data_IF_110815292229
#
_entry.id   IF_110815292229
#
_cell.length_a   1.000
_cell.length_b   1.000
_cell.length_c   1.000
_cell.angle_alpha   90.00
_cell.angle_beta   90.00
_cell.angle_gamma   90.00
#
_symmetry.space_group_name_H-M   'P 1'
#
loop_
_entity.id
_entity.type
_entity.pdbx_description
1 polymer ?
#
# COMPACT_ATOMS: atom_id res chain seq x y z
N UNK A 1 -22.46 -13.20 -12.66
CA UNK A 1 -21.26 -12.54 -13.45
C UNK A 1 -20.56 -12.07 -12.45
N UNK A 2 -19.48 -12.29 -12.89
CA UNK A 2 -17.91 -12.34 -11.91
C UNK A 2 -17.10 -11.26 -12.40
N UNK A 3 -16.79 -10.28 -11.42
CA UNK A 3 -16.36 -8.78 -11.89
C UNK A 3 -15.47 -8.22 -11.04
N UNK A 4 -14.27 -8.32 -11.11
CA UNK A 4 -13.18 -7.75 -10.68
C UNK A 4 -12.72 -6.47 -10.95
N UNK A 5 -12.31 -5.48 -10.11
CA UNK A 5 -12.38 -4.25 -10.17
C UNK A 5 -10.76 -3.52 -9.59
N UNK A 6 -10.01 -2.73 -10.43
CA UNK A 6 -8.23 -2.54 -10.07
C UNK A 6 -8.06 -1.33 -9.39
N UNK A 7 -7.97 -1.13 -8.89
CA UNK A 7 -6.84 0.55 -8.54
C UNK A 7 -5.30 -0.05 -8.53
N UNK A 8 -5.29 0.61 -9.82
CA UNK A 8 -3.49 0.40 -9.83
C UNK A 8 -2.02 0.61 -8.80
N UNK A 9 -1.55 -0.77 -8.55
CA UNK A 9 -0.39 0.45 -7.65
C UNK A 9 0.64 -0.76 -7.38
N UNK A 10 1.58 -0.45 -6.94
CA UNK A 10 2.73 -1.53 -7.03
C UNK A 10 2.49 -2.11 -5.66
N UNK A 11 2.94 -1.04 -4.25
CA UNK A 11 2.85 -1.96 -3.41
C UNK A 11 1.83 -1.77 -2.57
N UNK A 12 0.32 -1.08 -2.98
CA UNK A 12 -0.90 -1.15 -2.49
C UNK A 12 -1.57 -1.52 -4.06
N UNK A 13 -1.77 -2.34 -4.74
CA UNK A 13 -2.68 -2.91 -5.64
C UNK A 13 -4.27 -3.32 -5.08
N UNK A 14 -4.79 -2.43 -4.97
CA UNK A 14 -6.26 -2.85 -4.23
C UNK A 14 -7.41 -3.44 -5.83
N UNK A 15 -8.10 -4.31 -4.95
CA UNK A 15 -9.12 -4.69 -5.99
C UNK A 15 -10.39 -5.18 -5.11
N UNK A 16 -11.58 -5.14 -5.97
CA UNK A 16 -12.57 -5.57 -5.35
C UNK A 16 -13.60 -6.58 -6.10
N UNK A 17 -13.65 -7.53 -6.13
CA UNK A 17 -14.24 -8.54 -6.43
C UNK A 17 -16.09 -8.66 -6.37
N UNK A 18 -16.75 -8.36 -7.35
CA UNK A 18 -18.26 -8.31 -7.14
C UNK A 18 -18.91 -9.57 -8.16
N UNK A 19 -20.15 -10.27 -7.73
CA UNK A 19 -20.91 -11.37 -8.45
C UNK A 19 -22.20 -10.64 -7.99
N UNK A 20 -22.91 -10.63 -9.08
CA UNK A 20 -23.99 -10.29 -10.01
C UNK A 20 -24.80 -11.08 -10.61
N UNK A 21 -25.80 -11.90 -9.62
CA UNK A 21 -26.87 -12.34 -10.29
C UNK A 21 -28.42 -12.30 -9.96
N UNK A 22 -29.62 -12.04 -11.05
CA UNK A 22 -30.50 -11.82 -11.22
C UNK A 22 -31.12 -10.40 -10.08
N UNK A 23 -30.01 -9.47 -10.35
CA UNK A 23 -30.23 -7.97 -9.83
C UNK A 23 -29.53 -8.23 -8.62
N UNK A 24 -29.23 -9.22 -8.07
CA UNK A 24 -28.59 -8.84 -6.66
C UNK A 24 -27.23 -8.88 -6.62
N UNK A 25 -26.52 -7.72 -6.08
CA UNK A 25 -24.95 -8.23 -6.16
C UNK A 25 -24.49 -8.40 -4.86
N UNK A 26 -22.71 -8.47 -4.76
CA UNK A 26 -22.45 -9.21 -3.44
C UNK A 26 -21.07 -8.76 -3.82
N UNK A 27 -20.11 -8.52 -2.46
CA UNK A 27 -18.79 -8.53 -2.60
C UNK A 27 -18.02 -9.94 -2.22
N UNK A 28 -17.50 -10.59 -3.10
CA UNK A 28 -17.02 -11.63 -2.63
C UNK A 28 -15.68 -11.74 -1.90
N UNK A 29 -14.67 -10.68 -2.69
CA UNK A 29 -13.27 -10.61 -2.31
C UNK A 29 -13.44 -8.96 -2.24
N UNK A 30 -12.56 -8.68 -1.12
CA UNK A 30 -11.64 -6.90 -1.65
C UNK A 30 -10.64 -6.74 -0.77
N UNK A 31 -9.62 -6.68 -1.37
CA UNK A 31 -8.07 -6.86 -0.13
C UNK A 31 -7.30 -5.45 -1.43
N UNK A 32 -6.27 -5.85 -0.79
CA UNK A 32 -4.84 -4.81 -1.18
C UNK A 32 -3.83 -6.16 -1.22
N UNK A 33 -3.21 -6.04 -2.94
CA UNK A 33 -1.86 -6.85 -2.63
C UNK A 33 -0.80 -6.08 -2.58
N UNK A 34 -0.01 -6.48 -2.29
CA UNK A 34 1.48 -5.79 -2.31
C UNK A 34 2.85 -6.73 -3.23
N UNK A 35 3.06 -6.36 -4.40
CA UNK A 35 3.65 -6.85 -5.55
C UNK A 35 5.39 -6.99 -5.32
N UNK A 36 6.09 -6.26 -3.76
CA UNK A 36 7.01 -6.33 -3.92
C UNK A 36 7.35 -7.65 -2.78
N UNK A 37 9.05 -7.42 -2.91
CA UNK A 37 9.25 -8.79 -1.72
C UNK A 37 8.81 -8.25 -0.21
N UNK A 38 8.27 -9.38 0.37
CA UNK A 38 7.89 -9.16 1.63
C UNK A 38 9.17 -8.48 2.79
N UNK A 39 8.97 -7.64 3.38
CA UNK A 39 9.96 -7.06 4.49
C UNK A 39 10.17 -7.90 5.42
N UNK A 40 11.07 -8.18 5.42
CA UNK A 40 11.55 -8.96 6.73
C UNK A 40 11.09 -8.46 8.21
N UNK A 41 10.74 -9.53 8.89
CA UNK A 41 10.07 -9.65 10.20
C UNK A 41 11.47 -8.68 10.88
N UNK A 42 10.72 -7.80 11.36
CA UNK A 42 11.20 -6.66 12.35
C UNK A 42 11.52 -7.15 13.66
N UNK A 43 12.74 -7.44 14.19
CA UNK A 43 13.07 -8.16 15.66
C UNK A 43 12.30 -6.99 16.50
N UNK A 44 11.64 -7.15 17.21
CA UNK A 44 11.42 -6.59 18.55
C UNK A 44 12.73 -6.90 19.76
N UNK A 45 12.15 -5.26 20.38
CA UNK A 45 13.47 -5.69 21.53
C UNK A 45 12.61 -6.36 22.96
N UNK A 46 13.96 -7.19 23.08
CA UNK A 46 13.24 -8.36 24.40
C UNK A 46 13.67 -7.64 25.86
N UNK A 47 14.13 -6.36 26.19
CA UNK A 47 14.36 -6.12 26.95
C UNK A 47 13.08 -5.88 28.62
N UNK A 48 13.20 -6.13 29.36
CA UNK A 48 12.41 -5.46 30.43
C UNK A 48 12.19 -3.87 30.52
N UNK A 49 11.16 -3.33 30.45
CA UNK A 49 11.16 -1.40 31.02
C UNK A 49 11.22 -2.19 32.34
N UNK A 50 12.19 -0.89 33.51
CA UNK A 50 11.61 -0.99 34.82
C UNK A 50 10.58 0.04 35.28
N UNK A 51 9.96 -0.33 36.21
CA UNK A 51 8.56 0.06 37.28
C UNK A 51 8.81 1.49 37.58
N UNK A 52 8.16 2.63 36.90
CA UNK A 52 8.18 3.92 37.45
C UNK A 52 8.08 3.91 39.04
N UNK A 53 7.50 3.29 39.77
CA UNK A 53 7.01 2.93 40.81
C UNK A 53 6.76 1.48 41.31
N UNK A 54 7.14 0.59 42.57
CA UNK A 54 6.57 -0.37 43.09
C UNK A 54 5.27 -0.91 43.25
N UNK A 55 4.26 0.04 42.33
CA UNK A 55 2.81 -0.65 42.36
C UNK A 55 2.88 -0.62 40.91
N UNK A 56 3.46 -0.55 39.93
CA UNK A 56 3.45 -1.08 38.51
C UNK A 56 4.29 -2.02 38.48
N UNK A 57 3.66 -3.12 37.58
CA UNK A 57 5.20 -4.52 37.23
C UNK A 57 5.67 -3.81 36.04
N UNK A 58 6.98 -4.56 36.12
CA UNK A 58 7.96 -4.40 34.88
C UNK A 58 7.11 -5.28 33.27
N UNK A 59 7.29 -4.25 32.38
CA UNK A 59 6.59 -4.15 31.21
C UNK A 59 7.20 -5.03 30.01
N UNK A 60 7.68 -5.48 29.38
CA UNK A 60 8.48 -6.23 28.04
C UNK A 60 8.31 -4.59 27.12
N UNK A 61 10.08 -4.73 26.53
CA UNK A 61 10.03 -3.77 25.05
C UNK A 61 8.94 -4.20 23.93
N UNK A 62 8.32 -3.12 23.70
CA UNK A 62 7.25 -3.50 22.10
C UNK A 62 7.85 -2.84 21.23
N UNK A 63 9.29 -1.71 21.42
CA UNK A 63 10.09 -1.21 20.23
C UNK A 63 11.16 -2.35 19.21
N UNK A 64 11.23 -1.96 18.10
CA UNK A 64 11.99 -2.41 16.91
C UNK A 64 13.20 -2.42 17.57
N UNK A 65 13.82 -3.62 17.79
CA UNK A 65 15.37 -3.51 18.38
C UNK A 65 16.21 -3.40 16.58
N UNK A 66 17.40 -2.25 17.07
CA UNK A 66 18.25 -2.14 16.37
C UNK A 66 19.55 -3.21 16.28
N UNK A 67 20.01 -3.28 17.49
CA UNK A 67 21.34 -4.46 17.80
C UNK A 67 21.04 -5.83 18.34
N UNK A 68 21.63 -6.25 17.96
CA UNK A 68 21.79 -8.00 19.08
C UNK A 68 22.70 -8.55 19.44
N UNK A 69 23.10 -8.69 20.61
CA UNK A 69 24.05 -9.86 20.79
C UNK A 69 23.21 -11.22 21.05
N UNK A 70 24.42 -12.03 21.29
CA UNK A 70 24.18 -13.81 21.29
C UNK A 70 22.21 -13.89 20.71
N UNK A 71 21.53 -13.84 22.32
CA UNK A 71 20.02 -14.25 21.57
C UNK A 71 19.31 -12.79 22.14
N UNK A 72 19.84 -12.17 22.61
CA UNK A 72 19.15 -10.61 22.76
C UNK A 72 19.11 -9.93 22.27
N UNK A 73 17.95 -9.00 21.93
CA UNK A 73 17.48 -8.21 20.76
C UNK A 73 17.18 -6.65 21.68
N UNK A 74 18.01 -5.66 21.68
CA UNK A 74 18.32 -4.15 21.97
C UNK A 74 17.28 -3.25 21.14
N UNK A 75 16.27 -2.49 21.51
CA UNK A 75 15.93 -1.02 20.69
C UNK A 75 16.99 -0.19 21.29
N UNK A 76 17.04 1.25 20.28
CA UNK A 76 18.36 1.99 20.79
C UNK A 76 18.62 2.29 22.06
N UNK A 77 17.32 2.85 22.30
CA UNK A 77 17.81 3.63 23.99
C UNK A 77 18.30 2.28 25.09
N UNK A 78 17.62 0.77 25.26
CA UNK A 78 18.22 -0.52 25.84
C UNK A 78 19.43 -0.06 25.18
N UNK A 79 20.35 -0.34 23.98
CA UNK A 79 21.84 -0.32 23.48
C UNK A 79 22.43 0.47 24.36
N UNK A 80 21.65 1.80 23.76
CA UNK A 80 22.73 2.93 24.92
C UNK A 80 22.75 3.12 26.47
N UNK A 81 21.67 2.36 26.93
CA UNK A 81 21.59 2.14 28.32
C UNK A 81 21.99 0.65 28.98
N UNK A 82 22.71 0.19 27.71
CA UNK A 82 23.36 -1.62 28.12
C UNK A 82 24.79 -1.43 29.01
N UNK A 83 24.61 -1.84 30.46
CA UNK A 83 25.95 -1.90 31.20
C UNK A 83 26.96 -3.40 31.04
N UNK A 84 26.33 -4.30 30.00
CA UNK A 84 27.20 -5.45 29.91
C UNK A 84 28.10 -5.21 28.53
N UNK A 85 27.44 -4.62 27.69
CA UNK A 85 28.22 -4.52 26.23
C UNK A 85 27.97 -3.05 25.85
N UNK A 86 29.18 -2.78 25.05
CA UNK A 86 29.57 -1.62 24.15
C UNK A 86 28.51 -1.33 23.55
N UNK A 87 28.31 0.00 23.04
CA UNK A 87 27.93 0.18 21.45
C UNK A 87 28.68 -0.07 20.04
N UNK A 88 28.25 -0.22 19.36
CA UNK A 88 29.32 -0.52 17.81
C UNK A 88 30.16 1.02 17.87
N UNK A 89 31.22 1.36 17.55
CA UNK A 89 31.77 2.29 16.89
C UNK A 89 32.55 1.74 15.98
N UNK A 90 32.98 3.19 15.14
CA UNK A 90 33.44 2.66 13.93
C UNK A 90 35.51 2.55 14.34
N UNK A 91 35.72 2.84 15.18
CA UNK A 91 37.25 3.22 15.94
C UNK A 91 37.48 1.55 16.72
N UNK A 92 36.40 1.23 16.81
CA UNK A 92 36.29 -0.28 17.66
C UNK A 92 36.14 -1.46 16.46
N UNK A 93 36.22 -1.00 15.24
CA UNK A 93 35.61 -2.06 14.26
C UNK A 93 37.25 -2.95 14.11
N UNK A 94 36.80 -4.09 13.37
CA UNK A 94 38.01 -5.29 13.03
C UNK A 94 39.03 -4.51 11.94
N UNK A 95 38.23 -3.54 10.84
CA UNK A 95 38.59 -2.76 9.64
C UNK A 95 39.54 -1.68 10.40
N UNK A 96 38.58 -0.86 11.73
CA UNK A 96 39.89 0.37 12.05
C UNK A 96 40.94 -0.32 12.56
N UNK A 97 40.68 -1.60 13.79
CA UNK A 97 41.61 -1.87 14.21
C UNK A 97 42.96 -2.84 14.08
N UNK A 98 42.89 -3.32 12.80
CA UNK A 98 43.89 -3.60 11.64
C UNK A 98 44.64 -2.49 11.29
N UNK A 99 44.65 -0.98 10.97
CA UNK A 99 45.04 0.22 10.89
C UNK A 99 46.03 0.63 11.86
N UNK A 100 45.70 0.02 13.35
CA UNK A 100 46.35 0.78 14.00
C UNK A 100 47.90 0.31 14.20
N UNK A 101 49.08 1.16 14.97
CA UNK A 101 49.94 0.75 14.97
C UNK A 101 50.31 -0.36 16.37
N UNK A 102 51.26 -1.00 16.81
CA UNK A 102 51.35 -1.89 18.07
C UNK A 102 51.13 -0.99 18.95
N UNK A 103 51.70 -0.39 19.22
CA UNK A 103 51.53 0.86 20.61
C UNK A 103 50.46 1.03 21.05
N UNK A 104 49.39 1.76 20.02
CA UNK A 104 48.17 1.98 19.72
C UNK A 104 47.35 0.38 20.43
N UNK A 105 47.77 -0.20 19.66
CA UNK A 105 46.80 -1.61 20.30
C UNK A 105 47.08 -2.08 21.49
N UNK A 106 48.15 -2.24 22.00
CA UNK A 106 48.78 -2.37 23.53
C UNK A 106 48.38 -1.22 24.71
N UNK A 107 48.58 -0.08 24.09
CA UNK A 107 47.30 1.02 25.09
C UNK A 107 46.20 0.67 25.13
N UNK A 108 45.10 0.65 24.19
CA UNK A 108 43.66 -0.30 24.37
C UNK A 108 43.70 -1.51 25.24
N UNK A 109 45.26 -2.19 25.14
CA UNK A 109 44.75 -3.89 25.59
C UNK A 109 45.38 -3.64 27.21
N UNK A 110 45.96 -2.45 27.64
CA UNK A 110 45.72 -2.26 28.87
C UNK A 110 44.59 -1.20 29.62
N UNK A 111 44.12 -0.40 28.60
CA UNK A 111 42.98 0.44 29.35
C UNK A 111 41.59 -0.08 29.73
N UNK A 112 41.71 -1.36 28.96
CA UNK A 112 40.83 -3.05 29.14
C UNK A 112 41.60 -3.91 30.15
N UNK A 113 42.56 -3.81 30.56
CA UNK A 113 43.21 -4.79 31.06
C UNK A 113 43.34 -6.51 30.91
N UNK A 114 43.23 -6.17 29.32
CA UNK A 114 43.36 -7.74 28.62
C UNK A 114 44.13 -8.45 28.42
N UNK A 115 45.69 -7.99 29.56
CA UNK A 115 46.72 -8.70 29.44
C UNK A 115 47.50 -9.49 30.94
N UNK A 116 46.51 -9.33 31.91
CA UNK A 116 46.77 -9.41 33.16
C UNK A 116 46.72 -11.11 33.08
N UNK A 117 46.97 -12.14 32.35
CA UNK A 117 47.47 -13.43 32.76
C UNK A 117 48.47 -13.06 31.37
N UNK A 118 48.78 -12.41 30.72
CA UNK A 118 50.02 -12.57 29.77
C UNK A 118 51.32 -11.95 30.38
N UNK A 119 52.21 -13.38 30.45
CA UNK A 119 53.38 -12.94 30.99
C UNK A 119 54.19 -12.05 29.24
N UNK A 120 55.23 -11.08 29.74
CA UNK A 120 56.07 -10.72 28.38
C UNK A 120 55.11 -10.29 27.49
N UNK A 121 53.57 -9.49 27.17
CA UNK A 121 52.77 -9.52 26.53
C UNK A 121 53.36 -8.17 25.38
N UNK A 122 54.21 -7.46 25.68
CA UNK A 122 55.58 -6.57 25.15
C UNK A 122 56.12 -7.00 23.95
N UNK A 123 56.73 -8.31 23.97
CA UNK A 123 57.36 -8.99 23.22
C UNK A 123 56.27 -10.45 22.41
N UNK A 124 54.83 -10.00 22.04
CA UNK A 124 54.13 -10.32 21.56
C UNK A 124 53.69 -9.32 20.00
N UNK A 125 53.69 -10.57 18.72
CA UNK A 125 53.75 -9.83 17.80
C UNK A 125 52.53 -8.89 17.28
N UNK A 126 52.25 -7.95 16.52
CA UNK A 126 50.90 -7.20 16.47
C UNK A 126 50.12 -8.41 15.94
N UNK A 127 50.21 -8.75 15.37
CA UNK A 127 49.18 -10.43 15.01
C UNK A 127 48.42 -10.91 16.40
N UNK A 128 49.17 -11.39 17.49
CA UNK A 128 48.28 -11.90 18.71
C UNK A 128 47.85 -10.40 19.32
N UNK A 129 48.40 -9.75 19.59
CA UNK A 129 47.48 -8.43 20.48
C UNK A 129 46.86 -7.60 19.58
N UNK A 130 46.44 -7.69 18.19
CA UNK A 130 45.14 -7.43 17.39
C UNK A 130 44.47 -8.01 17.30
N UNK A 131 44.41 -9.65 17.69
CA UNK A 131 43.56 -10.88 17.74
C UNK A 131 42.67 -10.55 19.28
N UNK A 132 43.52 -10.21 20.47
CA UNK A 132 43.18 -10.22 21.71
C UNK A 132 42.20 -8.79 21.84
N UNK A 133 42.94 -7.73 21.16
CA UNK A 133 42.22 -6.60 21.53
C UNK A 133 40.75 -6.90 20.54
N UNK A 134 40.27 -7.64 19.26
CA UNK A 134 39.10 -7.87 18.49
C UNK A 134 38.79 -9.09 19.01
N UNK A 135 38.96 -10.18 19.69
CA UNK A 135 38.06 -11.01 20.24
C UNK A 135 37.29 -9.93 21.41
N UNK A 136 38.12 -9.30 22.45
CA UNK A 136 37.26 -8.63 23.37
C UNK A 136 36.17 -7.94 22.80
N UNK A 137 36.46 -6.63 21.70
CA UNK A 137 35.68 -5.92 21.14
C UNK A 137 33.67 -6.91 20.24
N UNK A 138 34.73 -7.89 19.93
CA UNK A 138 33.68 -8.76 19.19
C UNK A 138 33.01 -9.70 21.02
N UNK A 139 33.07 -9.67 21.79
CA UNK A 139 32.43 -10.66 22.81
C UNK A 139 31.72 -9.25 23.32
N UNK A 140 32.23 -7.92 23.38
CA UNK A 140 31.73 -6.55 24.09
C UNK A 140 30.91 -6.48 23.93
N UNK A 141 31.07 -5.83 22.21
CA UNK A 141 30.39 -4.88 21.43
C UNK A 141 28.91 -5.44 20.92
N UNK A 142 27.78 -4.83 21.25
CA UNK A 142 26.76 -4.79 20.26
C UNK A 142 26.90 -5.07 19.00
N UNK A 143 26.11 -5.55 18.15
CA UNK A 143 26.18 -5.99 16.35
C UNK A 143 25.10 -5.25 16.29
N UNK A 144 25.08 -4.41 14.86
CA UNK A 144 24.08 -3.64 14.71
C UNK A 144 23.28 -4.53 14.22
N UNK A 145 21.89 -4.44 13.64
CA UNK A 145 20.69 -5.50 13.14
C UNK A 145 20.72 -4.59 11.73
N UNK A 146 21.01 -5.46 10.41
CA UNK A 146 21.16 -5.00 9.08
C UNK A 146 19.83 -5.06 8.85
N UNK A 147 19.15 -4.52 8.53
CA UNK A 147 17.66 -4.34 8.28
C UNK A 147 18.48 -3.76 6.66
N UNK A 148 18.03 -5.15 5.73
CA UNK A 148 17.70 -4.48 4.43
C UNK A 148 17.00 -3.28 3.95
N UNK A 149 17.39 -2.14 3.78
CA UNK A 149 16.54 -1.30 3.16
C UNK A 149 15.71 -2.14 2.06
N UNK A 150 14.07 -1.54 2.68
CA UNK A 150 13.08 -1.70 1.76
C UNK A 150 13.31 -1.85 0.43
N UNK A 151 13.26 -2.28 -0.81
CA UNK A 151 13.49 -1.21 -2.21
C UNK A 151 11.98 -0.74 -2.22
N UNK A 152 12.45 0.10 -2.85
CA UNK A 152 11.31 1.23 -3.45
C UNK A 152 10.37 1.04 -4.55
N UNK A 153 9.34 1.09 -4.64
CA UNK A 153 8.11 0.80 -5.61
C UNK A 153 9.08 1.04 -7.76
N UNK A 154 9.85 2.22 -6.84
CA UNK A 154 10.90 2.52 -8.31
C UNK A 154 11.75 1.45 -8.64
N UNK A 155 12.70 1.63 -7.50
CA UNK A 155 13.73 0.21 -7.11
C UNK A 155 13.47 -1.24 -7.42
N UNK A 156 12.31 -1.60 -7.68
CA UNK A 156 11.87 -2.89 -7.74
C UNK A 156 11.73 -3.48 -9.47
N UNK A 157 12.20 -4.61 -9.55
CA UNK A 157 12.46 -4.81 -10.71
C UNK A 157 11.23 -5.40 -11.56
N UNK A 158 10.39 -4.63 -12.47
CA UNK A 158 9.30 -5.51 -13.35
C UNK A 158 9.26 -6.50 -13.39
N UNK A 159 10.13 -7.28 -13.74
CA UNK A 159 10.18 -8.91 -14.20
C UNK A 159 9.51 -9.81 -12.65
N UNK A 160 10.50 -9.01 -11.78
CA UNK A 160 9.93 -9.61 -10.38
C UNK A 160 8.62 -9.09 -9.79
N UNK A 161 8.28 -8.02 -10.36
CA UNK A 161 6.74 -7.63 -9.74
C UNK A 161 5.46 -8.61 -10.82
N UNK A 162 6.05 -8.83 -11.88
CA UNK A 162 5.00 -9.14 -13.18
C UNK A 162 5.29 -11.29 -12.21
N UNK A 163 6.20 -11.50 -11.98
CA UNK A 163 6.08 -12.72 -11.42
C UNK A 163 5.13 -13.00 -9.82
N UNK A 164 5.26 -11.96 -8.69
CA UNK A 164 4.51 -11.69 -7.40
C UNK A 164 2.98 -11.41 -7.80
N UNK A 165 2.93 -10.55 -9.44
CA UNK A 165 1.64 -10.32 -9.55
C UNK A 165 1.13 -11.98 -9.78
N UNK A 166 1.27 -12.56 -11.04
CA UNK A 166 0.90 -13.88 -11.28
C UNK A 166 0.56 -14.52 -10.05
N UNK A 167 1.98 -14.99 -9.01
CA UNK A 167 1.52 -15.80 -7.92
C UNK A 167 0.26 -15.74 -7.04
N UNK A 168 0.28 -14.06 -6.90
CA UNK A 168 -0.50 -13.50 -5.96
C UNK A 168 -1.94 -13.38 -6.38
N UNK A 169 -2.35 -13.39 -7.41
CA UNK A 169 -3.69 -13.42 -7.89
C UNK A 169 -3.92 -14.64 -8.29
N UNK A 170 -3.27 -15.93 -9.06
CA UNK A 170 -3.58 -16.97 -8.99
C UNK A 170 -3.98 -17.77 -6.92
N UNK A 171 -3.57 -16.98 -6.25
CA UNK A 171 -4.14 -17.44 -4.68
C UNK A 171 -4.95 -16.91 -4.72
N UNK A 172 -6.00 -15.65 -5.22
CA UNK A 172 -6.95 -15.29 -5.13
C UNK A 172 -8.50 -16.41 -5.43
N UNK A 173 -9.37 -16.36 -4.46
CA UNK A 173 -10.14 -17.85 -4.40
C UNK A 173 -10.91 -17.11 -5.60
N UNK A 174 -11.64 -18.04 -6.70
CA UNK A 174 -12.32 -17.94 -7.66
C UNK A 174 -11.66 -17.00 -8.63
N UNK A 175 -10.65 -16.69 -8.69
CA UNK A 175 -10.19 -15.69 -9.79
C UNK A 175 -10.22 -15.97 -11.50
N UNK A 176 -10.38 -17.74 -11.04
CA UNK A 176 -10.64 -18.70 -12.82
C UNK A 176 -12.25 -18.15 -12.96
N UNK A 177 -12.92 -17.95 -12.07
CA UNK A 177 -14.45 -17.75 -12.62
C UNK A 177 -14.91 -16.08 -13.14
N UNK A 178 -13.57 -14.96 -13.05
CA UNK A 178 -13.55 -14.13 -13.38
C UNK A 178 -14.06 -13.81 -14.81
N UNK A 179 -15.11 -12.98 -15.05
CA UNK A 179 -15.41 -12.61 -16.59
C UNK A 179 -15.50 -11.28 -16.96
N UNK A 180 -15.07 -10.64 -15.75
CA UNK A 180 -15.02 -8.86 -16.71
C UNK A 180 -13.83 -8.55 -15.62
N UNK A 181 -13.52 -7.50 -16.33
CA UNK A 181 -11.83 -7.02 -15.45
C UNK A 181 -12.05 -5.26 -15.48
N UNK A 182 -11.96 -4.71 -14.87
CA UNK A 182 -12.25 -3.19 -14.56
C UNK A 182 -10.92 -2.72 -14.70
N UNK A 183 -10.23 -1.77 -14.97
CA UNK A 183 -8.62 -1.38 -14.56
C UNK A 183 -8.88 -0.22 -14.43
N UNK A 184 -8.03 0.74 -13.61
CA UNK A 184 -7.74 2.28 -13.80
C UNK A 184 -7.10 2.65 -14.63
N UNK A 185 -7.01 3.58 -15.61
CA UNK A 185 -6.52 3.95 -17.07
C UNK A 185 -5.40 4.57 -16.04
N UNK A 186 -3.91 4.48 -16.85
CA UNK A 186 -2.61 4.81 -16.19
C UNK A 186 -2.50 5.60 -17.59
N UNK A 187 -3.29 7.02 -17.51
CA UNK A 187 -2.83 8.01 -18.82
C UNK A 187 -1.42 9.10 -19.16
N UNK A 188 -0.93 8.99 -17.92
CA UNK A 188 0.45 10.00 -17.63
C UNK A 188 1.56 9.73 -18.24
N UNK A 189 2.50 10.44 -18.99
CA UNK A 189 3.70 10.43 -19.39
C UNK A 189 4.26 10.02 -18.45
N UNK A 190 4.36 10.33 -17.15
CA UNK A 190 4.55 10.45 -15.74
C UNK A 190 4.96 9.15 -15.24
N UNK A 191 3.96 8.51 -15.24
CA UNK A 191 3.55 7.32 -14.98
C UNK A 191 3.85 5.75 -15.77
N UNK A 192 4.82 6.01 -16.39
CA UNK A 192 5.48 4.44 -17.30
C UNK A 192 5.21 3.41 -16.68
N UNK A 193 5.86 3.03 -15.59
CA UNK A 193 5.78 1.89 -14.85
C UNK A 193 4.90 1.97 -14.45
N UNK A 194 3.43 2.51 -13.90
CA UNK A 194 2.08 2.07 -13.68
C UNK A 194 1.37 1.56 -14.73
N UNK A 195 1.49 2.27 -16.43
CA UNK A 195 0.70 2.12 -17.47
C UNK A 195 1.62 0.27 -17.88
N UNK A 196 2.64 0.11 -17.36
CA UNK A 196 3.46 -1.12 -17.80
C UNK A 196 2.62 -2.27 -16.35
N UNK A 197 2.42 -2.04 -15.29
CA UNK A 197 1.73 -2.73 -14.20
C UNK A 197 0.15 -2.79 -15.11
N UNK A 198 -0.26 -2.05 -15.17
CA UNK A 198 -1.82 -2.00 -16.11
C UNK A 198 -1.37 -3.18 -17.16
N UNK A 199 -0.49 -2.71 -17.94
CA UNK A 199 -0.91 -3.77 -18.86
C UNK A 199 -0.26 -5.60 -19.06
N UNK A 200 0.62 -5.33 -17.88
CA UNK A 200 1.21 -6.97 -16.89
C UNK A 200 -0.59 -7.47 -16.38
N UNK A 201 -1.17 -6.79 -15.70
CA UNK A 201 -2.54 -7.40 -14.99
C UNK A 201 -3.54 -7.83 -16.78
N UNK A 202 -3.67 -6.73 -17.62
CA UNK A 202 -4.59 -7.28 -18.60
C UNK A 202 -4.02 -8.61 -19.08
N UNK A 203 -2.62 -8.86 -19.49
CA UNK A 203 -1.94 -9.56 -20.42
C UNK A 203 -2.25 -10.85 -19.12
N UNK A 204 -2.56 -10.85 -17.87
CA UNK A 204 -2.66 -11.90 -16.94
C UNK A 204 -3.80 -12.44 -17.13
N UNK A 205 -4.77 -11.72 -17.34
CA UNK A 205 -6.27 -12.40 -17.59
C UNK A 205 -6.64 -12.53 -18.97
N UNK A 206 -5.91 -11.88 -19.97
CA UNK A 206 -5.76 -12.85 -21.10
C UNK A 206 -5.13 -13.71 -21.40
N UNK A 207 -4.54 -14.22 -20.97
CA UNK A 207 -3.50 -15.45 -20.69
C UNK A 207 -4.42 -16.67 -19.86
N UNK A 208 -5.52 -16.15 -19.11
CA UNK A 208 -6.30 -17.09 -18.09
C UNK A 208 -7.24 -17.31 -19.07
N UNK A 209 -8.27 -16.55 -19.64
CA UNK A 209 -9.02 -16.99 -20.46
C UNK A 209 -9.31 -15.50 -21.93
N UNK A 210 -9.41 -16.46 -22.78
CA UNK A 210 -9.37 -15.83 -24.10
C UNK A 210 -10.70 -14.69 -24.47
N UNK A 211 -12.04 -14.95 -23.66
CA UNK A 211 -13.10 -14.36 -24.02
C UNK A 211 -12.96 -13.48 -22.68
N UNK A 212 -12.21 -12.92 -22.10
CA UNK A 212 -12.20 -12.20 -20.77
C UNK A 212 -12.57 -10.68 -21.32
N UNK A 213 -13.94 -10.28 -20.48
CA UNK A 213 -13.56 -8.92 -20.71
C UNK A 213 -12.85 -7.17 -20.21
N UNK A 214 -12.00 -6.73 -20.82
CA UNK A 214 -11.43 -5.83 -19.83
C UNK A 214 -11.72 -4.62 -20.75
N UNK A 215 -12.38 -3.93 -19.28
CA UNK A 215 -12.27 -2.03 -19.65
C UNK A 215 -11.25 -1.55 -18.85
N UNK A 216 -10.39 -0.29 -19.19
CA UNK A 216 -9.85 0.86 -18.99
C UNK A 216 -10.53 1.62 -18.58
N UNK A 217 -11.05 2.07 -17.05
CA UNK A 217 -11.83 3.02 -17.02
C UNK A 217 -10.96 4.59 -16.44
N UNK A 218 -11.65 5.29 -16.43
CA UNK A 218 -11.17 6.52 -16.26
C UNK A 218 -11.08 6.88 -14.79
N UNK A 219 -9.81 7.11 -13.49
CA UNK A 219 -9.95 7.51 -12.59
C UNK A 219 -11.01 8.41 -11.90
N UNK A 220 -11.32 9.51 -12.94
CA UNK A 220 -12.62 10.46 -12.26
C UNK A 220 -14.08 10.05 -12.39
N UNK A 221 -14.52 8.63 -13.15
CA UNK A 221 -15.37 8.37 -12.93
C UNK A 221 -15.94 7.71 -11.82
N UNK A 222 -15.16 7.27 -10.92
CA UNK A 222 -15.43 6.73 -9.75
C UNK A 222 -16.24 7.82 -8.67
N UNK A 223 -15.87 9.38 -8.80
CA UNK A 223 -16.57 10.17 -8.29
C UNK A 223 -17.98 10.74 -8.98
N UNK A 224 -17.24 11.35 -10.03
CA UNK A 224 -18.76 11.29 -11.10
C UNK A 224 -19.95 11.05 -11.40
N UNK A 225 -20.44 10.35 -10.76
CA UNK A 225 -21.62 9.11 -10.28
C UNK A 225 -22.23 9.98 -9.00
N UNK A 226 -21.59 10.60 -8.47
CA UNK A 226 -22.54 11.52 -7.43
C UNK A 226 -22.60 13.26 -7.41
N UNK A 227 -21.39 13.80 -8.51
CA UNK A 227 -21.99 15.00 -8.84
C UNK A 227 -23.55 15.29 -9.39
N UNK A 228 -24.28 15.49 -8.82
CA UNK A 228 -25.83 16.27 -8.76
C UNK A 228 -25.76 16.62 -10.03
N UNK A 229 -26.61 15.82 -11.25
CA UNK A 229 -26.54 16.66 -12.85
C UNK A 229 -27.47 17.70 -12.45
N UNK A 230 -26.84 18.72 -12.37
CA UNK A 230 -27.67 20.42 -12.61
C UNK A 230 -28.90 19.58 -14.02
N UNK A 231 -30.04 19.00 -13.78
CA UNK A 231 -31.03 18.55 -14.35
C UNK A 231 -32.19 19.29 -13.77
N UNK A 232 -31.61 20.86 -13.49
CA UNK A 232 -33.02 21.60 -12.71
C UNK A 232 -33.21 23.04 -12.48
N UNK A 233 -32.55 23.17 -13.62
CA UNK A 233 -32.38 24.77 -14.16
C UNK A 233 -32.25 25.26 -15.61
N UNK A 234 -32.98 24.01 -15.99
CA UNK A 234 -33.35 24.65 -17.92
C UNK A 234 -35.09 24.50 -17.53
N UNK A 235 -35.89 24.05 -16.54
CA UNK A 235 -37.27 24.37 -16.40
C UNK A 235 -37.80 25.46 -15.53
N UNK A 236 -36.78 26.65 -15.52
CA UNK A 236 -37.35 27.70 -14.65
C UNK A 236 -37.09 28.76 -14.89
N UNK A 237 -36.91 29.14 -16.72
CA UNK A 237 -36.98 30.23 -17.40
C UNK A 237 -37.17 30.02 -18.36
N UNK A 238 -38.61 29.20 -18.73
CA UNK A 238 -39.49 29.18 -19.47
C UNK A 238 -41.56 29.72 -18.66
N UNK A 239 -41.20 30.71 -18.14
CA UNK A 239 -42.28 31.67 -18.12
C UNK A 239 -42.08 33.02 -18.45
N UNK A 240 -41.95 33.30 -19.32
CA UNK A 240 -43.31 34.32 -20.00
C UNK A 240 -42.13 34.45 -21.78
N UNK A 241 -43.24 34.68 -22.78
CA UNK A 241 -43.47 35.23 -24.14
C UNK A 241 -42.66 34.07 -25.06
N UNK A 242 -43.94 33.20 -25.83
CA UNK A 242 -43.84 33.09 -27.21
C UNK A 242 -42.54 33.04 -27.97
N UNK A 243 -42.42 32.02 -28.65
CA UNK A 243 -42.99 31.57 -30.24
C UNK A 243 -42.21 30.24 -30.44
N UNK A 244 -43.37 29.58 -31.17
CA UNK A 244 -43.33 28.18 -32.47
C UNK A 244 -42.09 27.61 -31.61
N UNK A 245 -42.38 25.98 -31.78
CA UNK A 245 -41.86 24.50 -31.77
C UNK A 245 -41.89 24.62 -33.39
N UNK A 246 -40.83 24.21 -33.87
CA UNK A 246 -40.28 23.36 -34.84
C UNK A 246 -39.24 23.17 -34.37
N UNK A 247 -38.87 21.39 -34.63
CA UNK A 247 -38.77 19.98 -34.60
C UNK A 247 -36.92 20.28 -35.02
N UNK A 248 -35.77 19.73 -34.67
CA UNK A 248 -35.55 19.01 -35.56
C UNK A 248 -33.95 17.84 -34.64
N UNK A 249 -33.91 16.81 -34.39
CA UNK A 249 -33.05 15.93 -34.30
C UNK A 249 -31.87 15.66 -35.37
N UNK A 250 -30.50 15.90 -35.58
CA UNK A 250 -29.39 15.64 -36.22
C UNK A 250 -28.40 15.15 -35.66
N UNK A 251 -28.02 14.25 -35.67
CA UNK A 251 -26.34 13.74 -35.58
C UNK A 251 -25.10 14.30 -36.69
N UNK A 252 -24.31 14.32 -36.52
CA UNK A 252 -23.39 14.43 -37.88
C UNK A 252 -21.83 14.98 -36.78
N UNK A 253 -20.75 14.06 -37.62
CA UNK A 253 -19.70 13.77 -37.27
C UNK A 253 -18.26 14.81 -37.48
N UNK A 254 -17.60 14.70 -36.89
CA UNK A 254 -15.60 15.26 -37.09
C UNK A 254 -15.57 16.59 -37.53
N UNK A 255 -14.34 17.33 -37.73
CA UNK A 255 -13.44 17.21 -36.84
C UNK A 255 -12.61 18.53 -36.33
N UNK A 256 -12.29 19.12 -35.71
CA UNK A 256 -11.07 20.74 -35.69
C UNK A 256 -10.33 20.31 -34.69
N UNK A 257 -9.19 19.78 -35.28
CA UNK A 257 -7.99 20.05 -34.24
C UNK A 257 -7.80 21.23 -33.82
N UNK A 258 -7.51 21.43 -32.39
CA UNK A 258 -6.81 22.53 -31.61
C UNK A 258 -6.01 22.03 -30.67
N UNK A 259 -4.79 22.22 -30.80
CA UNK A 259 -4.18 21.36 -29.90
C UNK A 259 -4.38 22.25 -28.40
N UNK A 260 -4.88 21.76 -27.31
CA UNK A 260 -4.94 21.91 -26.06
C UNK A 260 -4.17 21.02 -25.30
N UNK A 261 -3.33 21.37 -24.57
CA UNK A 261 -2.70 20.59 -23.61
C UNK A 261 -3.29 20.84 -22.49
N UNK A 262 -4.32 19.69 -21.89
CA UNK A 262 -4.89 19.24 -20.39
C UNK A 262 -3.24 18.84 -19.61
N UNK A 263 -2.65 19.70 -19.24
CA UNK A 263 -2.04 19.10 -18.01
C UNK A 263 -2.85 19.74 -16.83
N UNK A 264 -4.14 18.72 -16.50
CA UNK A 264 -5.01 19.37 -15.07
C UNK A 264 -4.16 18.24 -13.97
N UNK A 265 -3.59 19.29 -13.39
CA UNK A 265 -3.10 18.96 -11.82
C UNK A 265 -4.55 19.87 -10.96
N UNK A 266 -5.52 18.82 -10.79
CA UNK A 266 -6.56 19.78 -10.18
C UNK A 266 -6.53 20.22 -9.09
N UNK A 267 -6.47 20.94 -8.53
CA UNK A 267 -6.33 21.83 -7.11
C UNK A 267 -6.71 20.93 -5.76
N UNK A 268 -7.32 20.10 -5.74
CA UNK A 268 -8.31 19.56 -4.50
C UNK A 268 -8.01 17.73 -4.48
N UNK A 269 -6.65 17.40 -4.86
CA UNK A 269 -6.26 15.92 -5.13
C UNK A 269 -6.89 15.24 -3.25
N UNK A 270 -6.60 15.92 -2.32
CA UNK A 270 -6.40 15.55 -0.70
C UNK A 270 -7.99 15.06 -0.79
N UNK A 271 -9.40 16.31 -1.18
CA UNK A 271 -10.33 16.53 -0.86
C UNK A 271 -11.13 15.42 -1.65
N UNK A 272 -10.61 14.81 -2.68
CA UNK A 272 -10.99 13.41 -3.79
C UNK A 272 -11.35 12.51 -2.92
N UNK A 273 -9.59 11.82 -1.87
CA UNK A 273 -9.71 10.75 -1.21
C UNK A 273 -10.35 10.55 -0.18
N UNK A 274 -10.66 11.98 -0.10
CA UNK A 274 -11.52 11.71 1.29
C UNK A 274 -13.54 11.27 0.83
N UNK A 275 -13.56 11.95 -0.20
CA UNK A 275 -15.42 11.73 -0.96
C UNK A 275 -15.13 10.06 -0.91
N UNK A 276 -14.15 9.39 -1.74
CA UNK A 276 -14.02 8.33 -2.63
C UNK A 276 -14.37 7.80 -1.33
N UNK A 277 -13.65 7.89 -0.31
CA UNK A 277 -13.87 6.86 1.04
C UNK A 277 -15.31 7.02 2.33
N UNK A 278 -15.92 8.21 1.70
CA UNK A 278 -17.11 8.58 2.42
C UNK A 278 -17.88 8.01 1.27
N UNK A 279 -18.39 8.04 -0.03
CA UNK A 279 -19.40 7.72 -0.47
C UNK A 279 -19.35 5.97 -0.37
N UNK A 280 -18.06 5.37 -0.45
CA UNK A 280 -17.54 4.31 -0.47
C UNK A 280 -18.88 3.86 1.08
N UNK A 281 -18.33 4.09 2.63
CA UNK A 281 -18.85 3.91 3.49
C UNK A 281 -20.19 4.15 3.43
N UNK A 282 -20.66 5.20 2.70
CA UNK A 282 -22.59 5.18 3.00
C UNK A 282 -23.19 4.51 1.72
N UNK A 283 -22.79 3.91 0.63
CA UNK A 283 -22.72 3.31 0.15
C UNK A 283 -22.86 1.09 0.58
N UNK A 284 -22.48 1.08 1.64
CA UNK A 284 -21.63 -0.24 2.69
C UNK A 284 -22.95 -0.09 3.73
N UNK A 285 -23.05 0.89 4.82
CA UNK A 285 -23.59 1.26 5.34
C UNK A 285 -25.67 1.28 4.70
N UNK A 286 -25.76 1.52 3.81
CA UNK A 286 -27.22 2.01 3.45
C UNK A 286 -27.59 0.25 2.96
N UNK A 287 -27.01 0.04 1.98
CA UNK A 287 -26.87 -1.22 1.02
C UNK A 287 -26.67 -2.68 2.22
N UNK A 288 -27.92 -3.37 2.72
CA UNK A 288 -27.71 -4.79 3.50
C UNK A 288 -26.85 -5.74 2.39
N UNK A 289 -27.01 -5.90 1.40
CA UNK A 289 -25.63 -7.10 1.04
C UNK A 289 -24.28 -7.11 1.64
N UNK A 290 -24.10 -5.66 1.62
CA UNK A 290 -22.56 -5.34 2.14
C UNK A 290 -22.43 -4.80 3.38
N UNK A 291 -23.18 -5.48 4.00
CA UNK A 291 -22.55 -5.24 5.93
C UNK A 291 -21.60 -6.06 6.42
N UNK A 292 -21.67 -7.05 5.94
CA UNK A 292 -20.27 -7.99 6.15
C UNK A 292 -19.47 -7.34 6.42
N UNK A 293 -19.22 -6.45 4.91
CA UNK A 293 -17.70 -5.47 4.30
C UNK A 293 -17.65 -4.10 5.32
N UNK A 294 -18.71 -3.91 6.32
CA UNK A 294 -18.47 -2.29 6.93
C UNK A 294 -17.25 -1.91 7.27
N UNK A 295 -16.71 -3.12 8.16
CA UNK A 295 -15.54 -2.82 8.55
C UNK A 295 -13.75 -2.88 7.80
N UNK A 296 -13.80 -3.00 6.41
CA UNK A 296 -13.15 -3.72 5.55
C UNK A 296 -12.54 -2.26 5.44
N UNK A 297 -12.89 -0.80 5.54
CA UNK A 297 -12.18 0.50 5.26
C UNK A 297 -11.28 0.80 6.55
N UNK A 298 -11.18 -0.03 7.63
CA UNK A 298 -10.57 0.00 8.83
C UNK A 298 -8.93 -0.29 8.76
N UNK A 299 -8.63 0.31 7.49
CA UNK A 299 -7.43 0.12 7.17
C UNK A 299 -6.50 1.24 6.80
N UNK A 300 -5.06 1.28 6.45
CA UNK A 300 -4.43 2.28 6.57
C UNK A 300 -4.30 3.09 5.09
N UNK A 301 -4.91 2.03 4.30
CA UNK A 301 -5.49 1.77 2.54
C UNK A 301 -6.93 1.97 2.19
N UNK A 302 -7.70 2.48 3.07
CA UNK A 302 -9.22 2.82 2.51
C UNK A 302 -9.45 3.50 1.59
N UNK A 303 -8.32 4.64 0.81
CA UNK A 303 -8.80 5.27 -0.08
C UNK A 303 -8.39 4.06 -1.30
N UNK A 304 -7.23 3.40 -1.74
CA UNK A 304 -7.36 2.30 -2.43
C UNK A 304 -8.19 1.42 -2.52
N UNK A 305 -8.74 0.88 -1.42
CA UNK A 305 -9.92 0.42 -1.12
C UNK A 305 -11.11 0.63 -1.87
N UNK A 306 -11.28 1.95 -1.62
CA UNK A 306 -12.68 2.43 -1.89
C UNK A 306 -12.76 2.80 -3.21
N UNK A 307 -11.73 3.16 -3.89
CA UNK A 307 -11.60 3.25 -5.14
C UNK A 307 -11.90 2.44 -6.16
N UNK A 308 -11.15 1.25 -5.87
CA UNK A 308 -11.20 -0.13 -6.39
C UNK A 308 -12.93 -0.35 -6.62
N UNK A 309 -14.00 -0.63 -5.56
CA UNK A 309 -15.09 -0.91 -5.17
C UNK A 309 -15.93 0.70 -6.04
N UNK A 310 -15.44 1.43 -5.88
CA UNK A 310 -16.37 2.67 -6.71
C UNK A 310 -16.34 2.49 -8.32
N UNK A 311 -15.37 2.06 -8.62
CA UNK A 311 -14.68 1.78 -10.01
C UNK A 311 -15.68 0.84 -10.49
N UNK A 312 -15.74 -0.37 -9.61
CA UNK A 312 -17.00 -1.51 -9.97
C UNK A 312 -17.88 -0.85 -10.08
N UNK A 313 -18.45 -0.28 -9.12
CA UNK A 313 -19.93 0.28 -8.94
C UNK A 313 -20.19 0.99 -10.30
N UNK A 314 -19.45 1.83 -10.80
CA UNK A 314 -19.82 2.85 -12.10
C UNK A 314 -19.49 1.82 -13.13
N UNK A 315 -18.61 1.12 -13.31
CA UNK A 315 -19.00 0.44 -14.54
C UNK A 315 -20.21 -0.70 -14.53
N UNK A 316 -20.63 -1.39 -13.60
CA UNK A 316 -22.21 -1.58 -13.29
C UNK A 316 -22.90 -0.86 -13.90
N UNK A 317 -23.43 -0.24 -12.96
CA UNK A 317 -24.44 0.93 -13.27
C UNK A 317 -24.33 1.52 -14.53
N UNK A 318 -23.34 1.83 -15.32
CA UNK A 318 -23.20 1.76 -16.85
C UNK A 318 -23.46 1.02 -17.85
N UNK A 319 -22.87 -0.16 -17.96
CA UNK A 319 -22.32 -0.80 -19.07
C UNK A 319 -23.67 -1.75 -17.95
N UNK A 320 -24.11 -2.60 -17.93
CA UNK A 320 -25.37 -3.45 -17.22
C UNK A 320 -25.84 -2.72 -15.86
N UNK A 321 -26.37 -1.66 -16.30
CA UNK A 321 -28.04 -1.23 -15.63
C UNK A 321 -28.57 -2.31 -14.69
N UNK A 322 -29.57 -3.39 -15.77
CA UNK A 322 -30.62 -4.29 -15.26
C UNK A 322 -29.86 -5.02 -14.31
N UNK A 323 -28.33 -5.35 -14.36
CA UNK A 323 -28.37 -6.56 -13.37
C UNK A 323 -27.78 -5.38 -11.89
N UNK A 324 -27.93 -4.72 -11.48
CA UNK A 324 -27.40 -3.78 -10.53
C UNK A 324 -28.85 -3.26 -9.86
N UNK A 325 -28.87 -3.47 -8.01
CA UNK A 325 -30.32 -2.94 -7.94
C UNK A 325 -29.65 -2.39 -6.41
N UNK A 326 -28.81 -1.27 -6.34
CA UNK A 326 -28.24 -0.47 -4.70
C UNK A 326 -28.42 0.74 -4.99
N UNK A 327 -28.62 1.37 -3.53
CA UNK A 327 -28.64 2.78 -3.45
C UNK A 327 -27.39 3.59 -3.31
N UNK A 328 -27.29 4.60 -3.81
CA UNK A 328 -25.88 5.19 -4.10
C UNK A 328 -25.97 6.43 -2.45
N UNK A 329 -27.06 6.97 -2.81
CA UNK A 329 -27.61 7.95 -1.90
C UNK A 329 -29.25 7.33 -0.62
N UNK A 330 -28.89 8.24 0.58
CA UNK A 330 -30.58 8.08 0.93
C UNK A 330 -31.46 8.47 0.35
N UNK A 331 -31.17 9.52 -0.75
CA UNK A 331 -32.50 10.04 -1.01
C UNK A 331 -33.14 9.20 -2.40
N UNK A 332 -32.09 8.06 -3.05
CA UNK A 332 -32.64 7.07 -3.67
C UNK A 332 -33.70 6.33 -3.14
N UNK A 333 -33.87 6.30 -2.09
CA UNK A 333 -34.65 5.16 -0.99
C UNK A 333 -36.14 6.32 -1.43
N UNK A 334 -35.70 7.30 -1.24
CA UNK A 334 -37.28 8.04 -1.30
C UNK A 334 -37.83 8.04 -3.09
N UNK A 335 -36.92 7.98 -3.80
CA UNK A 335 -38.03 7.61 -5.63
C UNK A 335 -38.09 6.08 -5.96
N UNK A 336 -37.16 4.96 -5.04
CA UNK A 336 -37.81 3.80 -5.12
C UNK A 336 -39.48 3.86 -4.46
N UNK A 337 -39.85 4.38 -3.32
CA UNK A 337 -41.32 4.32 -2.73
C UNK A 337 -42.12 5.35 -3.36
N UNK A 338 -42.19 5.81 -4.74
CA UNK A 338 -42.91 6.45 -4.88
C UNK A 338 -43.20 6.33 -6.43
N UNK A 339 -42.42 5.52 -7.03
CA UNK A 339 -42.82 4.54 -8.18
C UNK A 339 -43.38 2.92 -8.12
N UNK A 340 -43.52 3.04 -6.45
CA UNK A 340 -44.20 1.28 -6.16
C UNK A 340 -45.81 2.06 -5.34
N UNK A 341 -45.80 3.29 -5.70
CA UNK A 341 -47.30 3.59 -5.00
C UNK A 341 -47.90 4.63 -6.55
#
# INVERSE_FOLDING_TARGET
MRLISFDIGIKNMAYCILSTDASNIDILDWNVLNLMDSEQPKRICNCIIPPKSKKHQPKPCMKVAKFMKNTNYYCEKHAKSNTQYFMPAKQTSMASLKKLKLEELLRIGISHSLFINIENFTKLNKSKILDIVSNFYEKKNLEPIIFKKSKTAGDTDLIKIGKNMKELLNNITGIDEITHVVIENQISPIANRMKTIQGMLAQYFIMKNSDIEIEFVSSANKLKQFEKKKIENIIKEKDQKNDYIENILIETEKPIENKIKLVTTNPNYKEHKKDGVFYCSQILEINSCFHNWKNALDTKKKDDLADSFLQGIWYLKNRHPSKINILLNADDLKINSVLLS
#
